data_IF_698014396539
#
_entry.id   IF_698014396539
#
_cell.length_a   1.000
_cell.length_b   1.000
_cell.length_c   1.000
_cell.angle_alpha   90.00
_cell.angle_beta   90.00
_cell.angle_gamma   90.00
#
_symmetry.space_group_name_H-M   'P 1'
#
loop_
_entity.id
_entity.type
_entity.pdbx_description
1 polymer ?
#
# COMPACT_ATOMS: atom_id res chain seq x y z
N UNK A 1 1.34 14.72 14.19
CA UNK A 1 0.93 14.87 12.38
C UNK A 1 -0.01 15.37 12.77
N UNK A 2 0.04 16.74 11.00
CA UNK A 2 -1.11 17.20 10.66
C UNK A 2 -1.48 16.71 9.16
N UNK A 3 -2.48 16.94 8.46
CA UNK A 3 -2.83 16.30 7.08
C UNK A 3 -1.78 17.01 5.91
N UNK A 4 -0.83 18.00 6.15
CA UNK A 4 -0.24 18.11 5.02
C UNK A 4 1.27 17.45 5.32
N UNK A 5 1.62 17.03 6.71
CA UNK A 5 3.01 15.90 6.72
C UNK A 5 2.23 14.43 6.65
N UNK A 6 1.14 14.01 6.74
CA UNK A 6 0.68 12.74 6.32
C UNK A 6 0.93 12.98 4.63
N UNK A 7 0.03 14.20 4.06
CA UNK A 7 0.18 13.63 2.45
C UNK A 7 1.60 13.81 2.21
N UNK A 8 2.65 14.71 2.93
CA UNK A 8 3.96 14.96 2.60
C UNK A 8 4.79 13.22 2.58
N UNK A 9 4.57 12.75 3.57
CA UNK A 9 5.27 11.33 3.98
C UNK A 9 4.42 10.28 2.95
N UNK A 10 3.32 10.20 2.83
CA UNK A 10 2.58 9.13 1.70
C UNK A 10 3.47 9.23 0.27
N UNK A 11 3.81 10.50 -0.20
CA UNK A 11 3.82 10.82 -1.53
C UNK A 11 5.56 10.89 -1.34
N UNK A 12 6.76 10.80 -0.23
CA UNK A 12 7.77 10.79 -0.17
C UNK A 12 7.82 9.17 -0.36
N UNK A 13 7.27 8.25 -0.07
CA UNK A 13 7.76 6.81 0.59
C UNK A 13 6.69 6.55 -0.78
N UNK A 14 6.22 6.78 -1.62
CA UNK A 14 5.36 6.23 -3.04
C UNK A 14 6.72 6.96 -4.09
N UNK A 15 6.83 8.02 -4.18
CA UNK A 15 8.14 8.22 -4.82
C UNK A 15 9.72 7.12 -4.94
N UNK A 16 9.59 6.95 -3.52
CA UNK A 16 10.81 6.31 -3.25
C UNK A 16 10.13 4.76 -3.82
N UNK A 17 9.08 4.64 -3.43
CA UNK A 17 9.09 3.06 -4.05
C UNK A 17 9.16 2.60 -5.46
N UNK A 18 8.74 3.99 -6.47
CA UNK A 18 8.80 4.13 -8.08
C UNK A 18 10.31 3.95 -8.09
N UNK A 19 11.17 4.67 -7.35
CA UNK A 19 12.48 4.63 -7.83
C UNK A 19 13.38 3.25 -7.71
N UNK A 20 12.65 2.38 -6.76
CA UNK A 20 13.01 1.12 -6.67
C UNK A 20 12.68 0.33 -7.93
N UNK A 21 11.61 0.38 -7.79
CA UNK A 21 10.78 -0.04 -9.34
C UNK A 21 11.16 0.41 -10.19
N UNK A 22 11.97 1.53 -10.99
CA UNK A 22 12.47 2.03 -11.94
C UNK A 22 14.08 0.72 -12.22
N UNK A 23 14.38 0.49 -11.13
CA UNK A 23 15.77 -0.48 -10.97
C UNK A 23 15.40 -2.35 -11.28
N UNK A 24 14.34 -2.12 -11.46
CA UNK A 24 13.66 -3.32 -10.95
C UNK A 24 13.73 -4.12 -12.89
N UNK A 25 14.55 -4.94 -13.66
CA UNK A 25 14.32 -5.27 -15.01
C UNK A 25 13.30 -5.50 -15.72
N UNK A 26 12.53 -5.22 -16.74
CA UNK A 26 10.88 -5.94 -16.63
C UNK A 26 11.15 -7.26 -16.83
N UNK A 27 11.51 -8.12 -17.52
CA UNK A 27 11.81 -9.35 -17.50
C UNK A 27 11.71 -9.68 -16.30
N UNK A 28 12.37 -9.30 -15.33
CA UNK A 28 12.26 -9.93 -13.86
C UNK A 28 11.24 -9.68 -13.13
N UNK A 29 10.47 -8.85 -13.48
CA UNK A 29 8.87 -7.97 -12.76
C UNK A 29 8.17 -9.27 -11.94
N UNK A 30 7.85 -10.48 -12.88
CA UNK A 30 7.55 -11.81 -12.71
C UNK A 30 8.31 -12.85 -11.90
N UNK A 31 9.97 -12.38 -11.33
CA UNK A 31 10.33 -13.78 -10.56
C UNK A 31 10.18 -13.58 -9.19
N UNK A 32 10.00 -14.44 -8.75
CA UNK A 32 9.43 -15.04 -7.55
C UNK A 32 10.24 -14.93 -6.48
N UNK A 33 10.24 -14.53 -5.33
CA UNK A 33 11.69 -14.37 -4.15
C UNK A 33 11.62 -13.03 -3.35
N UNK A 34 10.54 -11.91 -3.80
CA UNK A 34 10.44 -10.82 -2.45
C UNK A 34 10.28 -10.95 -1.92
N UNK A 35 8.87 -11.65 -1.65
CA UNK A 35 8.23 -11.97 0.04
C UNK A 35 7.36 -13.38 -0.38
N UNK A 36 8.62 -14.38 -0.14
CA UNK A 36 8.31 -16.05 -0.16
C UNK A 36 7.89 -16.55 -1.66
N UNK A 37 6.66 -16.55 -1.95
CA UNK A 37 6.66 -16.91 -3.59
C UNK A 37 6.10 -15.64 -4.27
N UNK A 38 5.88 -14.19 -4.10
CA UNK A 38 5.45 -13.64 -4.34
C UNK A 38 6.47 -12.89 -4.92
N UNK A 39 6.48 -12.23 -6.39
CA UNK A 39 7.44 -11.18 -7.35
C UNK A 39 7.38 -10.45 -6.93
N UNK A 40 7.74 -9.34 -7.99
CA UNK A 40 7.83 -7.72 -7.51
C UNK A 40 5.91 -7.17 -8.39
N UNK A 41 5.64 -7.75 -9.48
CA UNK A 41 4.28 -7.20 -9.70
C UNK A 41 3.18 -7.82 -8.28
N UNK A 42 3.76 -9.14 -7.89
CA UNK A 42 2.36 -9.38 -6.93
C UNK A 42 2.66 -8.53 -5.62
N UNK A 43 4.04 -7.88 -5.31
CA UNK A 43 4.11 -7.74 -4.28
C UNK A 43 3.12 -5.84 -4.64
N UNK A 44 3.42 -5.13 -5.81
CA UNK A 44 2.86 -4.18 -6.41
C UNK A 44 1.45 -4.49 -6.41
N UNK A 45 0.98 -5.17 -7.07
CA UNK A 45 -0.71 -5.85 -6.95
C UNK A 45 -1.48 -5.60 -5.65
N UNK A 46 -0.47 -6.71 -4.45
CA UNK A 46 -0.76 -6.39 -2.70
C UNK A 46 -1.24 -4.46 -2.70
N UNK A 47 0.01 -3.89 -2.76
CA UNK A 47 0.46 -2.32 -2.21
C UNK A 47 -0.74 -1.73 -2.97
N UNK A 48 -1.15 -2.25 -4.29
CA UNK A 48 -2.40 -1.45 -4.78
C UNK A 48 -4.26 -1.87 -3.83
N UNK A 49 -3.84 -2.62 -3.62
CA UNK A 49 -5.20 -3.10 -2.82
C UNK A 49 -5.33 -2.46 -1.57
N UNK A 50 -4.24 -2.17 -1.00
CA UNK A 50 -4.18 -1.33 0.51
C UNK A 50 -4.41 -0.19 0.06
N UNK A 51 -3.89 0.64 -0.83
CA UNK A 51 -4.32 1.85 -1.15
C UNK A 51 -5.98 2.16 -1.60
N UNK A 52 -6.34 0.76 -2.17
CA UNK A 52 -7.81 1.00 -2.36
C UNK A 52 -8.64 0.87 -1.25
N UNK A 53 -8.24 0.09 -0.19
CA UNK A 53 -8.75 0.02 0.96
C UNK A 53 -8.62 1.18 1.74
N UNK A 54 -7.38 2.52 1.48
CA UNK A 54 -7.58 3.47 2.40
C UNK A 54 -8.19 4.89 1.62
N UNK A 55 -8.27 4.54 0.44
CA UNK A 55 -9.37 5.07 -0.33
C UNK A 55 -10.82 5.01 0.03
N UNK A 56 -11.28 3.94 0.32
CA UNK A 56 -12.45 3.50 0.55
C UNK A 56 -12.87 4.02 2.23
N UNK A 57 -12.10 4.04 3.22
CA UNK A 57 -11.33 4.07 4.21
C UNK A 57 -12.37 5.62 4.49
N UNK A 58 -11.33 6.42 3.74
CA UNK A 58 -11.80 8.06 3.57
C UNK A 58 -13.15 8.45 2.71
N UNK A 59 -13.77 7.63 2.12
CA UNK A 59 -15.07 7.16 1.28
C UNK A 59 -15.99 7.26 2.32
N UNK A 60 -16.16 6.41 3.32
CA UNK A 60 -16.69 6.13 4.35
C UNK A 60 -16.79 7.04 5.10
N UNK A 61 -15.66 8.05 5.49
CA UNK A 61 -15.71 9.03 6.30
C UNK A 61 -16.09 10.07 6.28
N UNK A 62 -16.12 10.52 4.72
CA UNK A 62 -16.48 11.69 4.12
C UNK A 62 -17.71 11.57 3.81
N UNK A 63 -18.75 10.85 4.26
CA UNK A 63 -20.32 10.07 4.01
C UNK A 63 -20.85 9.84 5.55
N UNK A 64 -19.86 10.08 6.54
CA UNK A 64 -20.33 9.64 8.19
C UNK A 64 -20.90 7.79 7.98
N UNK A 65 -20.52 7.35 7.11
CA UNK A 65 -20.63 5.92 7.09
C UNK A 65 -19.94 5.21 8.24
N UNK A 66 -20.46 3.84 8.69
CA UNK A 66 -19.51 3.10 9.72
C UNK A 66 -18.34 2.55 8.65
N UNK A 67 -16.98 3.26 9.43
CA UNK A 67 -15.58 2.13 8.69
C UNK A 67 -15.92 0.80 8.80
N UNK A 68 -15.56 0.33 7.72
CA UNK A 68 -15.43 -0.94 7.32
C UNK A 68 -14.05 -1.94 7.18
N UNK A 69 -13.62 -2.10 8.43
CA UNK A 69 -12.11 -2.87 8.47
C UNK A 69 -11.86 -4.15 7.45
N UNK A 70 -11.09 -4.57 6.50
CA UNK A 70 -10.84 -5.90 6.62
C UNK A 70 -10.53 -6.77 7.74
N UNK A 71 -11.74 -7.86 7.91
CA UNK A 71 -11.36 -9.31 8.26
C UNK A 71 -10.73 -10.06 7.98
N UNK A 72 -9.39 -10.50 9.22
CA UNK A 72 -8.54 -11.96 8.38
C UNK A 72 -8.93 -12.32 9.76
N UNK A 73 -9.35 -13.44 9.33
CA UNK A 73 -9.27 -14.61 10.30
C UNK A 73 -7.85 -15.26 11.12
N UNK A 74 -6.91 -15.43 10.19
CA UNK A 74 -5.31 -15.12 10.97
C UNK A 74 -5.20 -13.92 11.56
N UNK A 75 -3.87 -14.95 12.37
CA UNK A 75 -3.12 -13.07 13.13
C UNK A 75 -2.53 -12.43 12.59
N UNK A 76 -2.00 -12.63 11.13
CA UNK A 76 -1.10 -12.03 10.47
C UNK A 76 -1.94 -11.70 9.21
N UNK A 77 -3.02 -11.62 8.73
CA UNK A 77 -3.65 -11.32 7.50
C UNK A 77 -3.35 -12.37 6.39
N UNK A 78 -2.54 -13.40 6.63
CA UNK A 78 -2.52 -14.16 5.89
C UNK A 78 -3.98 -14.53 4.74
N UNK A 79 -4.91 -15.26 5.22
CA UNK A 79 -5.73 -15.45 4.44
C UNK A 79 -6.14 -14.08 3.67
N UNK A 80 -6.15 -12.95 4.14
CA UNK A 80 -6.76 -11.53 2.98
C UNK A 80 -5.44 -11.62 1.83
N UNK A 81 -3.82 -11.69 2.26
CA UNK A 81 -3.36 -11.66 1.66
C UNK A 81 -3.43 -12.76 0.30
N UNK A 82 -3.95 -13.92 0.95
CA UNK A 82 -3.38 -15.05 0.03
C UNK A 82 -5.05 -14.29 -0.99
N UNK A 83 -6.07 -14.35 -0.69
CA UNK A 83 -7.37 -13.72 -1.62
C UNK A 83 -6.75 -12.46 -2.43
N UNK A 84 -5.74 -11.68 -1.93
CA UNK A 84 -5.12 -10.62 -3.05
C UNK A 84 -4.52 -11.22 -3.84
N UNK A 85 -3.28 -12.05 -3.37
CA UNK A 85 -2.87 -12.80 -4.81
C UNK A 85 -3.68 -13.29 -5.58
N UNK A 86 -4.50 -14.58 -5.17
CA UNK A 86 -5.40 -15.57 -6.22
C UNK A 86 -6.17 -14.78 -7.15
N UNK A 87 -6.63 -13.43 -6.82
CA UNK A 87 -7.38 -12.47 -7.40
C UNK A 87 -6.44 -11.81 -8.48
N UNK A 88 -5.04 -11.02 -8.44
CA UNK A 88 -4.10 -10.71 -9.01
C UNK A 88 -3.47 -11.24 -9.48
N UNK A 89 -3.05 -12.27 -9.22
CA UNK A 89 -1.95 -13.47 -9.77
C UNK A 89 -1.76 -13.11 -11.28
N UNK A 90 -3.11 -13.43 -12.05
CA UNK A 90 -3.12 -12.99 -13.88
C UNK A 90 -3.73 -12.22 -14.26
N UNK A 91 -3.31 -11.01 -13.61
CA UNK A 91 -3.08 -9.40 -14.48
C UNK A 91 -2.40 -9.17 -14.76
N UNK A 92 -2.37 -8.36 -16.02
CA UNK A 92 -1.20 -7.69 -16.77
C UNK A 92 -0.46 -6.58 -15.65
N UNK A 93 0.82 -6.79 -15.83
CA UNK A 93 1.23 -5.52 -14.86
C UNK A 93 1.22 -4.67 -14.78
N UNK A 94 0.83 -3.59 -16.32
CA UNK A 94 0.40 -2.52 -16.37
C UNK A 94 -1.13 -2.00 -15.99
N UNK A 95 -2.16 -3.04 -16.00
CA UNK A 95 -3.46 -2.78 -15.07
C UNK A 95 -2.86 -2.55 -13.68
N UNK A 96 -2.21 -3.37 -13.40
CA UNK A 96 -1.75 -3.10 -11.48
C UNK A 96 -0.81 -2.10 -11.39
N UNK A 97 0.11 -1.45 -12.44
CA UNK A 97 0.49 -0.11 -12.26
C UNK A 97 -0.58 1.24 -12.49
N UNK A 98 -1.37 0.73 -13.09
CA UNK A 98 -2.57 1.78 -13.22
C UNK A 98 -3.45 1.87 -12.04
N UNK A 99 -3.71 0.45 -11.56
CA UNK A 99 -4.12 0.60 -10.33
C UNK A 99 -3.98 1.14 -9.06
N UNK A 100 -2.42 1.27 -9.26
CA UNK A 100 -1.76 1.73 -8.12
C UNK A 100 -1.88 3.03 -7.73
N UNK A 101 -1.67 3.76 -9.56
CA UNK A 101 -1.82 5.36 -9.66
C UNK A 101 -2.65 5.85 -9.67
N UNK A 102 -4.00 5.00 -9.27
CA UNK A 102 -5.26 5.36 -9.84
C UNK A 102 -5.68 5.59 -8.16
N UNK A 103 -5.24 4.53 -7.11
CA UNK A 103 -5.89 4.88 -6.11
C UNK A 103 -4.72 5.51 -5.20
N UNK A 104 -3.49 5.57 -5.36
CA UNK A 104 -3.24 6.98 -4.80
C UNK A 104 -3.04 8.75 -5.64
N UNK A 105 -3.74 8.53 -6.61
CA UNK A 105 -4.25 9.51 -6.68
C UNK A 105 -5.84 10.08 -6.46
N UNK A 106 -6.43 9.56 -6.36
CA UNK A 106 -7.83 9.26 -5.25
C UNK A 106 -7.51 9.79 -3.93
N UNK A 107 -6.56 8.79 -3.21
CA UNK A 107 -6.28 8.92 -1.94
C UNK A 107 -6.16 10.55 -1.45
N UNK A 108 -5.19 11.26 -2.82
CA UNK A 108 -4.07 12.00 -2.35
C UNK A 108 -5.14 13.44 -2.48
N UNK A 109 -6.10 13.63 -3.68
CA UNK A 109 -7.40 14.03 -4.03
C UNK A 109 -8.03 14.21 -2.87
N UNK A 110 -8.89 13.54 -1.98
CA UNK A 110 -9.66 13.29 -1.45
C UNK A 110 -8.74 13.71 0.19
N UNK A 111 -7.72 13.39 0.45
CA UNK A 111 -7.15 14.30 1.35
C UNK A 111 -7.08 15.65 1.75
N UNK A 112 -6.30 16.24 0.28
CA UNK A 112 -6.31 17.53 -0.27
C UNK A 112 -7.67 18.29 -0.12
N UNK A 113 -8.93 17.47 -0.40
CA UNK A 113 -10.36 18.07 -0.30
C UNK A 113 -10.66 18.19 1.04
N UNK A 114 -10.00 17.20 2.21
CA UNK A 114 -10.32 17.18 3.31
C UNK A 114 -10.34 18.43 4.21
N UNK A 115 -11.57 19.05 5.04
CA UNK A 115 -11.58 20.43 5.63
C UNK A 115 -11.71 19.92 6.98
N UNK A 116 -11.97 19.27 7.11
CA UNK A 116 -12.22 18.81 9.11
C UNK A 116 -11.01 17.90 9.64
N UNK A 117 -10.26 18.41 9.74
CA UNK A 117 -9.04 17.45 10.10
C UNK A 117 -8.91 17.23 11.50
N UNK A 118 -9.97 17.68 12.73
CA UNK A 118 -10.18 16.89 13.43
C UNK A 118 -10.82 15.55 13.37
N UNK A 119 -11.42 14.76 11.67
CA UNK A 119 -12.03 13.95 12.06
C UNK A 119 -10.86 12.68 11.46
N UNK A 120 -9.83 13.59 11.05
CA UNK A 120 -8.13 12.79 10.47
C UNK A 120 -7.79 12.11 11.71
N UNK A 121 -7.59 13.18 13.04
CA UNK A 121 -6.79 13.03 14.12
C UNK A 121 -7.16 12.35 15.40
N UNK A 122 -8.61 12.72 15.81
CA UNK A 122 -9.35 12.07 16.80
C UNK A 122 -9.34 10.75 16.86
N UNK A 123 -8.41 9.92 17.27
CA UNK A 123 -8.74 8.74 17.94
C UNK A 123 -9.58 8.07 18.44
N UNK A 124 -10.58 8.84 19.20
CA UNK A 124 -12.14 8.59 19.78
C UNK A 124 -13.38 8.44 18.56
N UNK A 125 -12.88 9.38 17.29
CA UNK A 125 -14.05 9.35 16.08
C UNK A 125 -14.85 7.96 15.80
N UNK A 126 -13.96 7.03 15.55
CA UNK A 126 -14.19 5.74 14.95
C UNK A 126 -14.05 4.77 15.57
N UNK A 127 -15.38 4.52 16.69
CA UNK A 127 -15.19 3.23 17.14
C UNK A 127 -14.27 2.09 16.58
N UNK A 128 -14.84 1.55 15.26
CA UNK A 128 -14.15 0.45 14.37
C UNK A 128 -12.41 0.64 14.55
N UNK A 129 -11.91 1.94 14.28
CA UNK A 129 -10.61 2.15 14.77
C UNK A 129 -9.57 1.83 16.18
N UNK A 130 -10.52 1.71 17.15
CA UNK A 130 -10.39 0.90 18.61
C UNK A 130 -9.24 1.80 19.25
N UNK A 131 -9.33 3.50 19.31
CA UNK A 131 -8.77 4.05 19.91
C UNK A 131 -7.29 4.84 18.79
N UNK A 132 -7.24 4.27 17.41
CA UNK A 132 -6.32 4.79 17.03
C UNK A 132 -7.26 5.99 15.94
N UNK A 133 -6.55 6.91 15.19
CA UNK A 133 -6.66 7.99 14.70
C UNK A 133 -7.01 7.12 12.84
N UNK A 134 -7.79 7.97 12.37
CA UNK A 134 -7.57 7.30 10.93
C UNK A 134 -6.89 8.12 10.11
N UNK A 135 -5.90 9.12 10.38
CA UNK A 135 -4.61 9.02 9.44
C UNK A 135 -3.45 8.22 10.10
N UNK A 136 -3.94 7.31 11.07
CA UNK A 136 -2.51 5.75 11.46
C UNK A 136 -2.87 5.02 10.62
N UNK A 137 -4.12 4.57 10.49
CA UNK A 137 -4.53 3.72 9.01
C UNK A 137 -4.59 3.80 7.79
N UNK A 138 -4.86 5.36 7.59
CA UNK A 138 -4.06 5.99 5.92
C UNK A 138 -2.54 5.47 5.96
N UNK A 139 -2.25 5.79 7.14
CA UNK A 139 -0.14 5.37 6.87
C UNK A 139 0.16 3.94 6.89
N UNK A 140 -0.57 3.57 7.51
CA UNK A 140 -0.25 2.03 7.98
C UNK A 140 -0.67 1.09 6.28
N UNK A 141 -1.88 1.69 5.60
CA UNK A 141 -2.11 1.03 4.79
C UNK A 141 -1.42 1.45 3.32
N UNK A 142 -0.79 2.72 3.23
CA UNK A 142 -0.66 3.38 2.04
C UNK A 142 1.26 3.75 2.29
N UNK A 143 1.69 4.57 3.16
CA UNK A 143 2.99 5.14 3.13
C UNK A 143 4.20 3.95 3.79
N UNK A 144 3.44 3.77 5.00
CA UNK A 144 4.10 2.70 6.02
C UNK A 144 4.65 1.55 5.38
N UNK A 145 3.04 0.78 4.64
CA UNK A 145 3.14 -0.31 4.02
C UNK A 145 3.95 -0.49 2.78
N UNK A 146 4.10 0.57 2.16
CA UNK A 146 4.92 0.88 0.88
C UNK A 146 6.53 1.15 1.05
N UNK A 147 6.92 1.68 2.50
CA UNK A 147 8.14 1.53 2.96
C UNK A 147 8.28 -0.17 3.34
N UNK A 148 8.11 -0.17 3.50
CA UNK A 148 8.01 -2.40 3.93
C UNK A 148 8.33 -3.20 2.82
N UNK A 149 7.16 -2.86 2.11
CA UNK A 149 8.01 -3.53 0.73
C UNK A 149 9.04 -3.23 0.01
N UNK A 150 8.85 -1.89 -0.09
CA UNK A 150 10.57 -1.27 -1.01
C UNK A 150 11.88 -1.94 -0.37
N UNK A 151 11.44 -2.08 0.91
CA UNK A 151 12.99 -2.28 1.70
C UNK A 151 13.08 -4.22 0.86
N UNK A 152 12.14 -4.82 0.84
CA UNK A 152 12.13 -5.99 0.68
C UNK A 152 12.37 -6.35 -0.97
N UNK A 153 11.93 -5.08 -1.57
CA UNK A 153 12.34 -5.41 -2.97
C UNK A 153 13.99 -4.96 -3.35
N UNK A 154 14.40 -4.18 -2.83
CA UNK A 154 15.68 -3.87 -2.66
C UNK A 154 15.95 -4.44 -1.82
N UNK A 155 16.35 -5.74 -1.09
CA UNK A 155 17.10 -6.57 -0.57
C UNK A 155 17.08 -8.26 -1.58
N UNK A 156 16.03 -7.71 -2.11
CA UNK A 156 15.67 -9.28 -3.44
C UNK A 156 16.86 -8.91 -4.44
N UNK A 157 16.85 -7.42 -5.07
CA UNK A 157 17.61 -6.84 -5.84
C UNK A 157 18.86 -7.15 -5.27
N UNK A 158 19.57 -6.56 -4.53
CA UNK A 158 20.97 -6.32 -4.00
C UNK A 158 21.34 -8.11 -3.72
N UNK A 159 20.70 -9.19 -3.22
CA UNK A 159 20.93 -10.34 -3.18
C UNK A 159 21.27 -11.20 -4.96
N UNK A 160 20.54 -10.56 -5.86
CA UNK A 160 20.48 -11.45 -7.51
C UNK A 160 21.67 -10.32 -7.83
N UNK A 161 21.93 -9.02 -7.73
CA UNK A 161 23.23 -8.56 -7.94
C UNK A 161 24.65 -9.27 -7.16
N UNK A 162 24.66 -9.70 -6.22
CA UNK A 162 25.16 -10.33 -5.39
C UNK A 162 26.13 -11.84 -5.72
N UNK A 163 24.69 -12.23 -6.65
CA UNK A 163 24.62 -13.89 -7.16
C UNK A 163 25.39 -13.63 -8.56
N UNK A 164 24.86 -12.55 -9.60
CA UNK A 164 25.80 -12.38 -10.57
C UNK A 164 26.87 -11.96 -10.65
N UNK A 165 28.03 -11.56 -9.55
CA UNK A 165 29.28 -11.07 -9.68
C UNK A 165 29.99 -12.74 -9.15
N UNK A 166 29.44 -13.50 -8.78
CA UNK A 166 29.96 -15.00 -7.97
C UNK A 166 29.71 -15.99 -9.08
N UNK A 167 29.06 -15.88 -10.37
CA UNK A 167 28.98 -16.71 -11.85
C UNK A 167 30.31 -16.15 -12.42
#
# INVERSE_FOLDING_TARGET
MNKAELIARIESERRALEEVLARVPPEEMHTAGVVGHWSVKDTLAHIAMWYSRAVTLLFQAERGQALQLPRSNAPDWADINAQDYASQKDRPIERIQADFRGAHQQLIKRLNAWTDEAMLFDSRRYPPLKGRALADYLWDYTGGHSAEHRAQIEAWLAARSSAAHRS
#
